data_IF_100323194435
#
_entry.id   IF_100323194435
#
_cell.length_a   1.000
_cell.length_b   1.000
_cell.length_c   1.000
_cell.angle_alpha   90.00
_cell.angle_beta   90.00
_cell.angle_gamma   90.00
#
_symmetry.space_group_name_H-M   'P 1'
#
loop_
_entity.id
_entity.type
_entity.pdbx_description
1 polymer ?
#
# COMPACT_ATOMS: atom_id res chain seq x y z
N UNK A 1 -11.06 9.13 10.74
CA UNK A 1 -10.66 8.75 11.68
C UNK A 1 -11.43 9.86 13.39
N UNK A 2 -11.83 9.12 13.85
CA UNK A 2 -12.84 10.09 15.35
C UNK A 2 -11.89 10.84 15.64
N UNK A 3 -12.52 12.30 16.09
CA UNK A 3 -11.40 13.33 16.71
C UNK A 3 -10.80 12.21 18.07
N UNK A 4 -11.46 11.69 18.78
CA UNK A 4 -10.79 11.12 19.99
C UNK A 4 -9.10 9.99 19.52
N UNK A 5 -9.59 9.42 18.76
CA UNK A 5 -8.11 8.55 17.82
C UNK A 5 -7.01 9.92 17.30
N UNK A 6 -7.73 10.32 16.94
CA UNK A 6 -6.73 12.01 16.29
C UNK A 6 -6.26 12.26 17.60
N UNK A 7 -6.51 12.76 18.35
CA UNK A 7 -6.11 13.03 20.15
C UNK A 7 -4.87 12.34 20.21
N UNK A 8 -5.26 11.03 20.57
CA UNK A 8 -4.53 9.71 20.71
C UNK A 8 -2.93 9.83 20.14
N UNK A 9 -3.56 9.61 18.53
CA UNK A 9 -2.14 9.86 18.01
C UNK A 9 -1.59 11.03 17.61
N UNK A 10 -1.92 12.34 18.61
CA UNK A 10 -1.23 13.77 18.02
C UNK A 10 -0.29 13.53 19.42
N UNK A 11 -0.37 12.73 20.62
CA UNK A 11 -0.12 12.48 22.23
C UNK A 11 1.11 11.43 21.55
N UNK A 12 1.38 10.82 20.93
CA UNK A 12 2.20 9.71 20.05
C UNK A 12 3.52 9.87 19.50
N UNK A 13 4.65 9.30 19.87
CA UNK A 13 6.14 9.82 18.59
C UNK A 13 5.30 9.24 17.23
N UNK A 14 4.93 10.47 16.63
CA UNK A 14 4.69 10.07 14.89
C UNK A 14 5.42 9.99 13.87
N UNK A 15 6.85 9.98 14.55
CA UNK A 15 8.10 9.30 13.96
C UNK A 15 8.34 8.36 14.53
N UNK A 16 8.39 7.62 15.41
CA UNK A 16 8.46 6.03 15.35
C UNK A 16 7.49 5.24 13.96
N UNK A 17 8.74 4.31 14.22
CA UNK A 17 8.21 3.51 13.27
C UNK A 17 7.09 2.49 13.20
N UNK A 18 6.51 2.13 14.22
CA UNK A 18 5.39 1.93 14.88
C UNK A 18 4.06 2.49 14.05
N UNK A 19 4.02 3.64 14.85
CA UNK A 19 3.44 4.78 14.90
C UNK A 19 3.06 5.17 12.81
N UNK A 20 4.24 5.07 12.03
CA UNK A 20 4.35 5.29 10.77
C UNK A 20 3.82 4.20 9.95
N UNK A 21 4.11 2.71 10.48
CA UNK A 21 3.11 1.27 10.22
C UNK A 21 1.56 1.69 10.49
N UNK A 22 1.15 1.95 11.57
CA UNK A 22 -0.28 2.31 11.72
C UNK A 22 -0.70 3.88 11.06
N UNK A 23 -0.22 4.92 10.55
CA UNK A 23 -1.19 5.78 9.91
C UNK A 23 -0.86 5.33 8.61
N UNK A 24 0.13 5.15 7.48
CA UNK A 24 -0.03 4.56 6.48
C UNK A 24 -0.41 3.11 6.44
N UNK A 25 0.10 1.77 7.18
CA UNK A 25 -0.32 0.43 6.60
C UNK A 25 -1.04 0.10 7.48
N UNK A 26 -2.25 0.91 8.24
CA UNK A 26 -3.22 -0.05 8.81
C UNK A 26 -4.06 -0.81 8.34
N UNK A 27 -4.73 -0.45 6.86
CA UNK A 27 -5.55 -1.09 5.82
C UNK A 27 -5.19 -2.47 5.39
N UNK A 28 -3.53 -2.31 5.35
CA UNK A 28 -2.22 -3.43 5.30
C UNK A 28 -2.39 -4.79 6.07
N UNK A 29 -2.34 -4.08 7.43
CA UNK A 29 -2.03 -4.49 8.88
C UNK A 29 -3.36 -5.30 9.03
N UNK A 30 -4.84 -5.01 9.15
CA UNK A 30 -5.98 -5.72 9.13
C UNK A 30 -5.91 -6.19 8.48
N UNK A 31 -5.66 -6.29 7.04
CA UNK A 31 -6.23 -6.97 5.74
C UNK A 31 -7.03 -6.39 4.87
N UNK A 32 -7.33 -5.37 5.28
CA UNK A 32 -8.44 -4.66 4.34
C UNK A 32 -8.06 -4.10 2.78
N UNK A 33 -6.25 -3.94 2.80
CA UNK A 33 -6.05 -3.87 2.04
C UNK A 33 -4.20 -5.41 1.17
N UNK A 34 -4.65 -5.39 -0.11
CA UNK A 34 -3.18 -6.11 -0.26
C UNK A 34 -2.09 -5.52 -0.11
N UNK A 35 -1.70 -4.45 -0.63
CA UNK A 35 -0.71 -3.67 -0.79
C UNK A 35 -0.88 -2.38 -0.39
N UNK A 36 -0.21 -1.30 0.04
CA UNK A 36 0.05 -0.27 0.64
C UNK A 36 2.02 0.76 -0.13
N UNK A 37 1.73 1.70 0.09
CA UNK A 37 3.12 2.28 0.41
C UNK A 37 3.72 3.01 1.30
N UNK A 38 4.84 2.81 1.82
CA UNK A 38 5.51 2.97 2.98
C UNK A 38 6.63 3.95 3.21
N UNK A 39 6.39 5.28 3.71
CA UNK A 39 7.48 6.15 3.85
C UNK A 39 8.09 6.59 4.70
N UNK A 40 9.17 6.29 4.87
CA UNK A 40 9.95 6.54 6.51
C UNK A 40 11.10 7.27 6.73
N UNK A 41 11.70 7.33 7.63
CA UNK A 41 13.06 7.45 7.72
C UNK A 41 13.96 6.36 7.04
N UNK A 42 15.31 6.69 6.47
CA UNK A 42 16.28 5.91 5.98
C UNK A 42 16.64 5.48 7.22
N UNK A 43 16.96 5.98 7.81
CA UNK A 43 17.97 5.59 9.47
C UNK A 43 16.74 4.28 9.88
N UNK A 44 15.24 4.58 9.63
CA UNK A 44 14.41 3.32 10.33
C UNK A 44 14.26 2.25 9.47
N UNK A 45 15.00 1.82 8.18
CA UNK A 45 14.91 0.82 7.17
C UNK A 45 15.17 -0.59 7.90
N UNK A 46 16.30 -0.64 9.18
CA UNK A 46 16.52 -1.50 9.92
C UNK A 46 15.79 -1.82 10.79
N UNK A 47 15.32 -0.74 11.65
CA UNK A 47 14.11 -1.32 12.55
C UNK A 47 12.61 -1.72 12.14
N UNK A 48 12.21 -1.29 10.97
CA UNK A 48 10.86 -1.64 10.13
C UNK A 48 11.59 -3.18 9.54
N UNK A 49 12.44 -3.27 9.09
CA UNK A 49 12.80 -5.08 8.52
C UNK A 49 12.62 -5.82 9.65
N UNK A 50 13.02 -5.34 11.07
CA UNK A 50 13.01 -6.44 12.71
C UNK A 50 11.07 -6.43 12.49
N UNK A 51 10.60 -5.50 12.86
CA UNK A 51 9.26 -5.39 12.75
C UNK A 51 8.24 -6.52 12.12
N UNK A 52 8.43 -6.29 10.80
CA UNK A 52 8.13 -7.22 9.54
C UNK A 52 8.23 -8.82 9.55
N UNK A 53 9.22 -8.92 10.13
CA UNK A 53 9.60 -10.14 10.24
C UNK A 53 8.54 -11.38 10.93
N UNK A 54 8.49 -12.43 10.19
CA UNK A 54 7.51 -12.89 10.25
C UNK A 54 6.15 -13.06 10.43
N UNK A 55 5.84 -11.47 10.03
CA UNK A 55 4.13 -11.17 10.07
C UNK A 55 3.31 -11.32 8.88
N UNK A 56 4.17 -12.14 7.51
CA UNK A 56 3.63 -12.46 6.68
C UNK A 56 3.33 -10.58 5.47
N UNK A 57 3.85 -9.88 5.90
CA UNK A 57 3.78 -8.70 4.79
C UNK A 57 5.34 -8.79 4.44
N UNK A 58 5.36 -8.82 3.00
CA UNK A 58 6.70 -8.95 2.21
C UNK A 58 6.41 -7.14 2.17
N UNK A 59 8.01 -7.07 1.77
CA UNK A 59 8.92 -5.64 1.65
C UNK A 59 9.21 -5.20 0.12
N UNK A 60 9.06 -4.59 -0.40
CA UNK A 60 10.29 -3.80 -1.62
C UNK A 60 10.60 -2.38 -1.55
N UNK A 61 11.88 -2.13 -1.68
CA UNK A 61 12.39 -0.80 -1.84
C UNK A 61 12.25 -0.06 -2.63
N UNK A 62 11.57 0.57 -3.38
CA UNK A 62 11.36 1.65 -4.42
C UNK A 62 12.33 2.29 -4.75
N UNK A 63 12.34 3.26 -4.01
CA UNK A 63 13.32 4.55 -4.32
C UNK A 63 13.75 5.23 -2.72
N UNK A 64 15.11 5.63 -2.48
CA UNK A 64 15.41 6.61 -1.48
C UNK A 64 15.93 7.73 -1.55
N UNK A 65 15.11 9.06 -1.48
CA UNK A 65 15.61 10.72 -1.94
C UNK A 65 15.52 11.00 -0.28
N UNK A 66 16.14 12.39 -0.38
CA UNK A 66 16.04 13.04 0.92
C UNK A 66 15.77 12.80 2.46
N UNK A 67 16.99 11.52 2.38
CA UNK A 67 16.66 11.00 3.88
C UNK A 67 15.78 10.17 4.41
N UNK A 68 14.39 10.04 3.39
CA UNK A 68 13.32 9.61 3.25
C UNK A 68 13.28 7.98 2.48
N UNK A 69 12.83 6.73 2.41
CA UNK A 69 12.81 5.66 1.45
C UNK A 69 11.88 5.57 1.78
N UNK A 70 10.61 5.44 0.37
CA UNK A 70 10.14 4.86 -0.12
C UNK A 70 9.71 2.97 -0.20
N UNK A 71 8.73 1.98 0.20
CA UNK A 71 8.97 0.80 0.37
C UNK A 71 7.66 0.70 -0.04
N UNK A 72 7.43 -0.89 -0.65
CA UNK A 72 5.87 -1.03 -1.30
C UNK A 72 6.00 -2.17 -0.16
N UNK A 73 4.73 -2.32 0.50
CA UNK A 73 4.46 -3.70 1.56
C UNK A 73 3.42 -3.96 0.78
N UNK A 74 3.34 -5.58 0.85
CA UNK A 74 2.32 -6.73 0.27
C UNK A 74 2.07 -7.50 0.74
N UNK A 75 0.93 -8.37 0.68
CA UNK A 75 0.92 -9.81 0.83
C UNK A 75 0.96 -10.24 -0.44
N UNK A 76 1.92 -10.66 -0.34
CA UNK A 76 2.92 -11.32 -1.58
C UNK A 76 1.51 -12.25 -2.57
N UNK A 77 0.95 -13.52 -2.39
CA UNK A 77 0.24 -14.45 -3.09
C UNK A 77 -1.47 -13.16 -2.79
N UNK A 78 -1.41 -12.67 -2.61
CA UNK A 78 -2.93 -11.55 -3.20
C UNK A 78 -2.36 -10.61 -4.13
N UNK A 79 -1.02 -9.85 -4.02
CA UNK A 79 -1.08 -9.32 -4.91
C UNK A 79 -0.33 -9.93 -6.34
N UNK A 80 0.31 -10.72 -5.97
CA UNK A 80 0.45 -11.92 -7.11
C UNK A 80 -0.82 -11.94 -7.99
N UNK A 81 -1.60 -12.88 -7.56
CA UNK A 81 -2.58 -13.29 -7.63
C UNK A 81 -3.60 -11.80 -8.50
N UNK A 82 -3.79 -10.57 -8.08
CA UNK A 82 -4.41 -9.69 -8.19
C UNK A 82 -3.83 -8.91 -9.57
N UNK A 83 -2.39 -9.44 -9.80
CA UNK A 83 -1.87 -8.38 -10.79
C UNK A 83 -1.96 -9.52 -11.97
N UNK A 84 -2.02 -10.83 -11.67
CA UNK A 84 -2.35 -11.87 -13.02
C UNK A 84 -3.99 -11.70 -13.47
N UNK A 85 -4.49 -11.19 -12.80
CA UNK A 85 -6.02 -10.56 -13.71
C UNK A 85 -5.54 -9.92 -14.92
N UNK A 86 -6.51 -10.55 -15.84
CA UNK A 86 -6.40 -10.13 -17.90
C UNK A 86 -6.23 -8.92 -18.14
N UNK A 87 -7.45 -8.05 -16.92
CA UNK A 87 -7.39 -6.78 -16.73
C UNK A 87 -6.43 -5.82 -16.37
N UNK A 88 -5.91 -6.17 -15.33
CA UNK A 88 -3.88 -5.24 -14.69
C UNK A 88 -3.29 -5.74 -15.78
N UNK A 89 -3.26 -6.98 -16.43
CA UNK A 89 -1.87 -7.36 -17.21
C UNK A 89 -2.36 -6.33 -18.86
N UNK A 90 -3.53 -6.13 -18.89
CA UNK A 90 -3.54 -5.27 -19.81
C UNK A 90 -3.46 -3.76 -19.83
N UNK A 91 -3.43 -3.27 -18.76
CA UNK A 91 -2.87 -1.97 -18.18
C UNK A 91 -1.63 -2.20 -17.80
N UNK A 92 -0.73 -3.09 -17.55
CA UNK A 92 0.58 -3.63 -17.82
C UNK A 92 0.98 -2.95 -19.10
N UNK A 93 0.51 -4.12 -19.94
CA UNK A 93 0.75 -4.11 -21.08
C UNK A 93 0.84 -2.78 -22.23
N UNK A 94 0.13 -1.82 -21.74
CA UNK A 94 -0.29 -0.64 -22.10
C UNK A 94 0.91 0.19 -21.63
N UNK A 95 1.36 -0.35 -20.53
CA UNK A 95 2.34 0.49 -19.23
C UNK A 95 3.82 0.47 -20.23
N UNK A 96 3.62 -0.76 -21.33
CA UNK A 96 4.98 -1.42 -22.26
C UNK A 96 5.69 -2.70 -21.48
N UNK A 97 4.77 -3.28 -20.28
CA UNK A 97 5.76 -4.45 -19.68
C UNK A 97 5.60 -5.91 -20.43
N UNK A 98 6.59 -6.53 -20.59
CA UNK A 98 6.68 -7.32 -21.87
C UNK A 98 6.70 -8.61 -21.14
N UNK A 99 7.42 -8.94 -19.66
CA UNK A 99 7.19 -9.64 -18.64
C UNK A 99 6.38 -9.70 -17.29
N UNK A 100 5.19 -10.35 -17.50
CA UNK A 100 4.09 -10.50 -16.14
C UNK A 100 4.79 -11.04 -14.65
N UNK A 101 6.08 -11.73 -14.97
CA UNK A 101 6.45 -12.40 -13.34
C UNK A 101 6.17 -11.51 -12.37
N UNK A 102 5.85 -11.79 -11.16
CA UNK A 102 5.77 -10.53 -10.03
C UNK A 102 7.23 -9.89 -9.72
N UNK A 103 8.34 -10.30 -9.55
CA UNK A 103 9.83 -9.69 -9.51
C UNK A 103 10.00 -8.84 -10.70
N UNK A 104 9.76 -9.11 -11.89
CA UNK A 104 10.31 -8.19 -13.33
C UNK A 104 9.27 -6.84 -13.41
N UNK A 105 8.10 -7.36 -13.35
CA UNK A 105 6.69 -6.13 -12.66
C UNK A 105 7.88 -5.15 -11.78
N UNK A 106 7.86 -5.74 -10.19
CA UNK A 106 8.24 -5.18 -9.32
C UNK A 106 10.12 -4.01 -9.93
N UNK A 107 10.44 -4.69 -10.55
CA UNK A 107 12.04 -4.22 -11.08
C UNK A 107 11.60 -3.07 -11.81
N UNK A 108 11.01 -3.64 -13.42
CA UNK A 108 10.43 -2.50 -13.77
C UNK A 108 9.63 -1.12 -13.24
N UNK A 109 9.10 -1.35 -12.36
CA UNK A 109 8.04 -0.18 -11.84
C UNK A 109 9.14 0.46 -10.68
N UNK A 110 9.99 0.31 -10.17
CA UNK A 110 11.03 0.73 -9.25
C UNK A 110 12.20 1.77 -10.40
N UNK A 111 12.66 1.30 -11.70
CA UNK A 111 12.84 2.05 -12.62
C UNK A 111 12.30 3.04 -12.87
N UNK A 112 10.80 2.81 -13.41
CA UNK A 112 10.65 3.68 -13.47
C UNK A 112 9.95 4.82 -12.68
N UNK A 113 9.59 4.54 -11.30
CA UNK A 113 9.89 5.49 -10.54
C UNK A 113 10.72 6.39 -9.58
N UNK A 114 12.30 5.39 -10.00
CA UNK A 114 13.16 5.97 -9.69
C UNK A 114 13.52 7.50 -10.93
N UNK A 115 13.23 7.26 -11.88
CA UNK A 115 13.61 7.89 -12.96
C UNK A 115 12.84 9.02 -13.11
N UNK A 116 11.66 8.45 -12.81
CA UNK A 116 10.35 10.11 -12.35
C UNK A 116 10.99 10.79 -11.16
N UNK A 117 11.55 10.51 -10.10
CA UNK A 117 12.16 11.14 -8.82
C UNK A 117 13.36 11.24 -9.85
N UNK A 118 14.14 11.91 -10.33
CA UNK A 118 15.22 12.15 -10.85
C UNK A 118 15.01 12.78 -11.61
N UNK A 119 13.97 13.04 -12.23
CA UNK A 119 13.91 14.11 -14.15
C UNK A 119 12.37 14.45 -13.92
N UNK A 120 12.07 15.14 -13.77
CA UNK A 120 10.85 16.45 -13.94
C UNK A 120 9.99 16.26 -15.43
N UNK A 121 10.89 15.67 -16.27
CA UNK A 121 10.50 15.62 -17.61
C UNK A 121 9.99 14.25 -18.04
N UNK A 122 9.97 13.39 -16.71
CA UNK A 122 9.36 11.54 -16.93
C UNK A 122 8.18 11.74 -16.20
N UNK A 123 7.32 11.14 -16.93
CA UNK A 123 5.71 10.96 -16.65
C UNK A 123 5.94 9.97 -15.13
N UNK A 124 4.85 10.79 -14.14
CA UNK A 124 4.65 9.43 -13.09
C UNK A 124 4.44 7.97 -13.34
N UNK A 125 4.69 7.16 -13.29
CA UNK A 125 4.30 5.89 -13.78
C UNK A 125 2.93 5.21 -12.61
N UNK A 126 1.93 5.45 -13.59
CA UNK A 126 0.56 5.43 -12.97
C UNK A 126 0.19 4.48 -13.06
N UNK A 127 0.72 3.25 -13.88
CA UNK A 127 0.31 1.76 -12.90
C UNK A 127 0.48 1.38 -11.79
N UNK A 128 1.46 2.40 -10.87
CA UNK A 128 1.51 2.54 -9.30
C UNK A 128 0.22 2.20 -8.72
N UNK A 129 -0.97 2.54 -9.21
CA UNK A 129 -2.51 2.37 -8.62
C UNK A 129 -2.62 0.36 -8.72
N UNK A 130 -2.17 -0.41 -9.30
CA UNK A 130 -1.96 -2.12 -9.07
C UNK A 130 -1.43 -2.25 -8.64
N UNK A 131 -0.13 -1.97 -8.24
CA UNK A 131 1.02 -2.18 -7.47
C UNK A 131 0.27 -1.73 -5.95
N UNK A 132 -0.42 -1.21 -5.81
CA UNK A 132 -1.37 -0.25 -4.49
C UNK A 132 -2.44 -1.49 -4.13
N UNK A 133 -2.87 -2.00 -5.01
CA UNK A 133 -3.94 -2.87 -5.14
C UNK A 133 -5.47 -2.66 -5.43
N UNK A 134 -5.08 -1.04 -6.03
CA UNK A 134 -6.72 -0.08 -6.36
C UNK A 134 -7.09 -1.28 -7.32
N UNK A 135 -8.78 -1.04 -6.93
CA UNK A 135 -9.98 -1.60 -7.98
C UNK A 135 -9.17 -1.18 -9.36
N UNK A 136 -9.25 -2.37 -10.41
CA UNK A 136 -8.37 -1.79 -11.64
C UNK A 136 -9.21 -1.36 -12.68
N UNK A 137 -10.53 -1.15 -12.13
CA UNK A 137 -11.23 -0.05 -13.11
C UNK A 137 -11.19 1.02 -12.87
N UNK A 138 -10.97 1.25 -11.46
CA UNK A 138 -10.53 2.63 -10.97
C UNK A 138 -8.94 3.26 -11.17
N UNK A 139 -8.29 2.38 -11.59
CA UNK A 139 -6.86 2.46 -11.98
C UNK A 139 -6.86 2.63 -13.43
N UNK A 140 -7.67 1.82 -14.56
CA UNK A 140 -7.82 2.45 -15.66
C UNK A 140 -8.71 3.29 -16.06
N UNK A 141 -9.19 3.59 -15.17
CA UNK A 141 -10.32 4.99 -15.32
C UNK A 141 -9.46 6.22 -14.99
N UNK A 142 -8.54 6.46 -14.01
CA UNK A 142 -7.58 7.18 -13.98
C UNK A 142 -6.57 7.45 -14.87
N UNK A 143 -6.43 6.34 -15.75
CA UNK A 143 -4.86 6.45 -17.03
C UNK A 143 -5.79 7.18 -18.20
N UNK A 144 -7.51 6.53 -18.37
CA UNK A 144 -7.85 6.27 -19.59
C UNK A 144 -8.36 8.68 -19.64
N UNK A 145 -8.94 8.55 -18.62
CA UNK A 145 -9.09 10.15 -18.40
C UNK A 145 -8.06 11.13 -17.60
N UNK A 146 -6.77 10.80 -17.19
CA UNK A 146 -6.05 11.95 -17.43
C UNK A 146 -6.18 12.62 -15.56
N UNK A 147 -6.68 11.58 -14.42
CA UNK A 147 -7.48 11.60 -13.65
C UNK A 147 -8.96 12.76 -13.43
N UNK A 148 -8.93 12.74 -14.90
CA UNK A 148 -10.25 13.55 -14.36
C UNK A 148 -11.60 13.11 -14.94
N UNK A 149 -12.78 13.80 -14.52
CA UNK A 149 -14.24 12.94 -14.45
C UNK A 149 -14.49 12.14 -13.78
N UNK A 150 -13.48 11.78 -12.20
CA UNK A 150 -13.84 11.03 -10.96
C UNK A 150 -14.94 11.19 -10.51
N UNK A 151 -15.76 10.18 -10.44
CA UNK A 151 -16.92 10.33 -9.31
C UNK A 151 -16.82 10.46 -8.04
N UNK A 152 -15.77 10.42 -7.25
CA UNK A 152 -15.48 10.40 -5.83
C UNK A 152 -14.20 10.62 -5.83
N UNK A 153 -13.67 11.37 -5.11
CA UNK A 153 -12.48 11.01 -4.56
C UNK A 153 -12.28 10.96 -3.05
N UNK A 154 -11.15 10.30 -2.42
CA UNK A 154 -11.21 10.13 -1.47
C UNK A 154 -9.70 8.95 -1.13
N UNK A 155 -9.28 8.32 -0.80
CA UNK A 155 -7.90 7.28 -0.69
C UNK A 155 -7.78 7.28 -2.56
N UNK A 156 -8.00 7.22 -3.12
CA UNK A 156 -7.85 7.57 -4.70
C UNK A 156 -9.49 7.99 -5.46
N UNK A 157 -9.19 8.07 -6.35
CA UNK A 157 -10.04 8.55 -7.45
C UNK A 157 -10.75 7.40 -7.85
N UNK A 158 -12.29 7.40 -7.81
CA UNK A 158 -13.27 6.45 -7.93
C UNK A 158 -14.04 6.86 -9.54
N UNK A 159 -13.65 5.76 -10.63
CA UNK A 159 -14.39 5.94 -11.49
C UNK A 159 -16.12 5.04 -11.67
N UNK A 160 -15.85 3.58 -10.79
CA UNK A 160 -16.94 3.15 -11.26
C UNK A 160 -17.45 2.62 -9.69
N UNK A 161 -18.53 2.45 -9.19
CA UNK A 161 -19.17 2.00 -7.70
C UNK A 161 -19.14 2.63 -6.53
N UNK A 162 -19.45 4.06 -7.01
CA UNK A 162 -19.23 4.47 -5.58
C UNK A 162 -19.57 4.32 -4.39
N UNK A 163 -20.34 3.67 -4.16
CA UNK A 163 -20.88 2.98 -2.70
C UNK A 163 -20.02 2.13 -2.12
N UNK A 164 -19.51 0.72 -2.95
CA UNK A 164 -18.97 0.07 -2.70
C UNK A 164 -17.08 0.83 -1.90
N UNK A 165 -16.78 1.66 -2.99
CA UNK A 165 -15.30 2.73 -2.49
C UNK A 165 -15.40 3.49 -1.43
N UNK A 166 -16.82 4.04 -1.39
CA UNK A 166 -17.35 4.30 -0.04
C UNK A 166 -16.74 3.80 1.17
N UNK A 167 -17.41 2.75 1.47
CA UNK A 167 -17.50 1.09 2.12
C UNK A 167 -15.69 0.81 2.12
N UNK A 168 -15.10 0.44 1.99
CA UNK A 168 -13.60 0.07 1.77
C UNK A 168 -13.12 1.71 2.26
N UNK A 169 -13.58 2.87 1.53
CA UNK A 169 -12.39 3.85 2.44
C UNK A 169 -12.88 3.82 4.16
N UNK A 170 -14.22 3.90 4.64
CA UNK A 170 -14.48 3.88 5.78
C UNK A 170 -13.62 2.50 6.66
N UNK A 171 -13.70 1.14 5.96
CA UNK A 171 -13.04 -0.08 6.46
C UNK A 171 -11.64 0.53 7.08
N UNK A 172 -10.93 1.47 5.91
CA UNK A 172 -9.68 1.61 5.96
C UNK A 172 -9.55 2.52 7.50
N UNK A 173 -10.73 3.53 7.33
CA UNK A 173 -10.76 4.70 8.71
C UNK A 173 -10.58 3.59 9.99
N UNK A 174 -11.52 2.85 9.83
CA UNK A 174 -11.70 1.75 10.75
C UNK A 174 -10.49 1.16 11.37
N UNK A 175 -9.93 0.54 10.03
CA UNK A 175 -8.39 -0.05 10.23
C UNK A 175 -7.20 0.72 10.96
N UNK A 176 -7.71 2.17 10.77
CA UNK A 176 -6.26 2.71 11.60
C UNK A 176 -6.68 3.13 12.85
N UNK A 177 -8.38 3.25 12.86
CA UNK A 177 -8.38 3.59 14.25
C UNK A 177 -8.10 2.35 15.56
N UNK A 178 -7.95 0.91 14.69
CA UNK A 178 -8.01 0.10 15.89
C UNK A 178 -6.42 -0.02 15.57
N UNK A 179 -5.93 0.10 14.92
CA UNK A 179 -4.28 -0.08 15.05
C UNK A 179 -3.79 0.87 15.98
N UNK A 180 -4.19 2.24 15.82
CA UNK A 180 -3.36 3.37 16.63
C UNK A 180 -4.24 3.31 18.08
N UNK A 181 -5.58 2.79 18.23
CA UNK A 181 -5.99 2.34 19.94
C UNK A 181 -5.07 1.03 20.63
N UNK A 182 -4.65 -0.09 19.80
CA UNK A 182 -3.84 -1.38 20.41
C UNK A 182 -2.60 -0.71 20.77
N UNK A 183 -1.67 0.09 19.75
CA UNK A 183 -0.37 1.22 20.28
C UNK A 183 -0.62 1.99 21.51
N UNK A 184 -1.90 2.57 21.27
CA UNK A 184 -2.33 3.55 22.60
C UNK A 184 -2.22 2.71 23.73
N UNK A 185 -2.43 1.25 24.42
CA UNK A 185 -3.00 0.65 25.07
C UNK A 185 -1.32 -0.33 25.33
N UNK A 186 -0.24 0.17 24.48
CA UNK A 186 0.90 -0.01 24.68
C UNK A 186 0.98 -1.82 24.31
N UNK A 187 0.86 -1.80 23.26
CA UNK A 187 0.66 -3.37 22.55
C UNK A 187 1.58 -3.07 21.33
N UNK A 188 2.47 -4.20 21.56
CA UNK A 188 4.19 -4.17 20.50
C UNK A 188 3.87 -4.29 19.13
N UNK A 189 4.02 -3.32 18.25
CA UNK A 189 3.51 -3.47 17.33
C UNK A 189 3.75 -4.99 16.06
N UNK A 190 4.64 -6.02 16.82
CA UNK A 190 4.86 -7.52 16.28
C UNK A 190 3.54 -8.31 16.81
N UNK A 191 2.87 -7.79 18.02
CA UNK A 191 2.25 -8.66 18.20
C UNK A 191 0.95 -8.74 17.65
N UNK A 192 0.19 -6.86 17.13
CA UNK A 192 -0.63 -6.77 16.35
C UNK A 192 -0.82 -7.20 15.07
N UNK A 193 0.68 -7.14 14.48
CA UNK A 193 0.79 -8.00 13.41
C UNK A 193 0.74 -9.63 12.82
N UNK A 194 0.81 -10.01 14.48
CA UNK A 194 0.31 -11.53 14.30
C UNK A 194 -0.74 -11.43 14.74
N UNK A 195 -1.68 -11.18 15.55
CA UNK A 195 -2.81 -10.99 15.52
C UNK A 195 -3.82 -10.92 14.16
N UNK A 196 -3.36 -9.81 13.13
CA UNK A 196 -4.12 -9.46 11.94
C UNK A 196 -3.21 -10.86 10.86
N UNK A 197 -2.34 -11.46 11.28
CA UNK A 197 -1.78 -12.34 10.35
C UNK A 197 -2.64 -13.51 9.59
N UNK A 198 -2.75 -13.79 8.39
CA UNK A 198 -3.45 -14.44 7.88
C UNK A 198 -2.57 -15.82 7.84
N UNK A 199 -3.35 -16.88 7.73
CA UNK A 199 -2.97 -18.43 8.21
C UNK A 199 -2.44 -18.83 6.68
N UNK A 200 -1.94 -19.28 6.58
CA UNK A 200 -1.17 -20.10 4.97
C UNK A 200 -2.23 -21.08 4.40
N UNK A 201 -3.31 -20.45 3.63
CA UNK A 201 -3.91 -21.22 2.49
C UNK A 201 -3.12 -22.34 2.63
N UNK A 202 -3.70 -23.99 2.88
CA UNK A 202 -3.42 -25.28 2.96
C UNK A 202 -3.38 -24.88 1.34
N UNK A 203 -2.32 -25.08 0.62
CA UNK A 203 -2.39 -25.54 -0.95
C UNK A 203 -3.10 -26.70 -0.85
N UNK A 204 -4.43 -27.21 -1.33
CA UNK A 204 -5.06 -28.49 -1.78
C UNK A 204 -4.25 -29.27 -2.72
N UNK A 205 -3.07 -30.18 -2.65
CA UNK A 205 -2.15 -30.78 -3.31
C UNK A 205 -3.21 -31.57 -4.13
#
# INVERSE_FOLDING_TARGET
MCQEVFQIAMSMDLKSVEMQLALQCAPLITGARISNMLMIDSDDESAMRVILRASGISHFRLAARNEKTAFLLFRRSRLEAYLNNSEALDILKKAGYEDYSFGKILLRFKKRYEAYLNDEHKQFPHEMGLLLGYPIEDVRGFIEHNGCGCLYSGYWKVYRNVPLKKKMFEDFEKAKESVIQLLAEDIDMRLILEIYKEEPQQIAV
#
